data_IF_228016685619
#
_entry.id   IF_228016685619
#
_cell.length_a   1.000
_cell.length_b   1.000
_cell.length_c   1.000
_cell.angle_alpha   90.00
_cell.angle_beta   90.00
_cell.angle_gamma   90.00
#
_symmetry.space_group_name_H-M   'P 1'
#
loop_
_entity.id
_entity.type
_entity.pdbx_description
1 polymer ?
#
# COMPACT_ATOMS: atom_id res chain seq x y z
N UNK A 1 -16.78 46.49 26.90
CA UNK A 1 -16.66 44.91 27.40
C UNK A 1 -15.90 44.32 25.36
N UNK A 2 -14.76 43.79 25.94
CA UNK A 2 -14.37 42.99 24.40
C UNK A 2 -15.00 41.83 24.86
N UNK A 3 -15.49 41.15 23.93
CA UNK A 3 -15.71 39.78 23.96
C UNK A 3 -14.39 39.12 22.96
N UNK A 4 -13.99 38.52 23.63
CA UNK A 4 -13.01 37.53 22.71
C UNK A 4 -14.28 36.12 22.18
N UNK A 5 -14.28 36.24 21.21
CA UNK A 5 -14.63 34.72 20.84
C UNK A 5 -13.58 34.33 20.60
N UNK A 6 -13.74 32.82 21.65
CA UNK A 6 -12.45 31.88 21.18
C UNK A 6 -13.27 30.87 19.89
N UNK A 7 -12.78 31.07 18.84
CA UNK A 7 -13.51 30.01 17.85
C UNK A 7 -11.69 28.90 18.31
N UNK A 8 -12.93 27.75 18.67
CA UNK A 8 -12.34 26.58 18.99
C UNK A 8 -11.93 26.11 17.14
N UNK A 9 -11.01 26.61 16.77
CA UNK A 9 -10.54 25.30 16.34
C UNK A 9 -10.34 23.76 16.26
N UNK A 10 -11.47 23.69 15.77
CA UNK A 10 -11.63 21.99 15.66
C UNK A 10 -10.26 21.50 14.61
N UNK A 11 -9.10 21.24 14.65
CA UNK A 11 -8.15 20.43 14.18
C UNK A 11 -8.80 19.15 13.70
N UNK A 12 -9.45 19.47 12.20
CA UNK A 12 -9.32 18.10 11.59
C UNK A 12 -8.25 17.21 11.53
N UNK A 13 -7.76 16.46 12.52
CA UNK A 13 -6.36 15.84 12.10
C UNK A 13 -6.70 14.51 10.86
N UNK A 14 -6.64 14.67 9.98
CA UNK A 14 -6.75 13.60 8.74
C UNK A 14 -5.85 13.21 9.44
N UNK A 15 -6.65 11.86 9.46
CA UNK A 15 -5.64 10.57 9.79
C UNK A 15 -4.87 10.23 8.61
N UNK A 16 -3.73 10.52 8.32
CA UNK A 16 -2.52 10.67 7.94
C UNK A 16 -2.38 8.63 7.68
N UNK A 17 -2.68 8.15 6.50
CA UNK A 17 -2.19 6.98 5.80
C UNK A 17 -0.71 6.83 5.73
N UNK A 18 -0.11 6.33 6.82
CA UNK A 18 1.60 6.40 7.23
C UNK A 18 1.61 4.99 6.65
N UNK A 19 1.07 3.81 6.98
CA UNK A 19 1.23 2.37 6.59
C UNK A 19 0.50 1.72 5.08
N UNK A 20 1.18 1.82 4.36
CA UNK A 20 0.61 1.27 3.06
C UNK A 20 1.50 -0.08 2.07
N UNK A 21 0.66 -0.07 1.00
CA UNK A 21 1.28 -1.30 0.32
C UNK A 21 2.05 -0.50 -0.81
N UNK A 22 3.20 -0.37 -1.16
CA UNK A 22 4.34 0.31 -1.86
C UNK A 22 4.78 0.11 -3.30
N UNK A 23 4.38 -1.48 -3.25
CA UNK A 23 5.27 -1.81 -4.85
C UNK A 23 4.62 -3.18 -4.62
N UNK A 24 4.24 -3.83 -6.10
CA UNK A 24 3.82 -5.03 -6.20
C UNK A 24 4.28 -5.41 -7.64
N UNK A 25 4.06 -7.08 -7.93
CA UNK A 25 4.28 -7.62 -8.90
C UNK A 25 3.71 -8.84 -9.20
N UNK A 26 3.11 -9.34 -9.87
CA UNK A 26 1.66 -10.18 -10.19
C UNK A 26 1.92 -10.79 -11.59
N UNK A 27 2.29 -10.38 -12.84
CA UNK A 27 2.34 -10.57 -13.79
C UNK A 27 3.42 -10.52 -14.40
N UNK A 28 4.41 -11.54 -15.27
CA UNK A 28 5.18 -11.77 -15.95
C UNK A 28 5.53 -12.20 -17.24
N UNK A 29 6.27 -12.12 -18.30
CA UNK A 29 6.98 -12.80 -19.70
C UNK A 29 7.08 -14.44 -19.41
N UNK A 30 6.30 -15.40 -19.42
CA UNK A 30 5.96 -17.04 -19.09
C UNK A 30 5.00 -16.85 -18.17
N UNK A 31 5.41 -18.24 -17.34
CA UNK A 31 4.95 -18.56 -16.10
C UNK A 31 5.19 -17.41 -15.07
N UNK A 32 4.21 -16.83 -14.36
CA UNK A 32 4.43 -16.00 -13.83
C UNK A 32 5.57 -16.33 -12.39
N UNK A 33 6.81 -15.30 -11.55
CA UNK A 33 7.77 -15.67 -10.64
C UNK A 33 8.28 -14.44 -10.38
N UNK A 34 8.49 -14.99 -9.04
CA UNK A 34 8.55 -13.92 -7.97
C UNK A 34 7.74 -12.79 -7.89
N UNK A 35 6.49 -13.34 -7.89
CA UNK A 35 5.22 -12.18 -6.86
C UNK A 35 5.67 -11.53 -5.39
N UNK A 36 5.51 -10.52 -5.66
CA UNK A 36 5.56 -10.20 -4.48
C UNK A 36 4.52 -8.83 -3.74
N UNK A 37 4.56 -8.77 -2.46
CA UNK A 37 3.91 -7.03 -2.13
C UNK A 37 4.84 -6.91 -1.10
N UNK A 38 4.96 -5.35 -1.49
CA UNK A 38 5.50 -4.80 0.07
C UNK A 38 5.02 -3.80 0.67
N UNK A 39 4.94 -3.07 1.47
CA UNK A 39 4.47 -2.48 2.43
C UNK A 39 5.84 -1.61 3.31
N UNK A 40 4.99 -0.43 3.15
CA UNK A 40 6.48 1.01 3.89
C UNK A 40 5.32 1.81 4.66
N UNK A 41 6.14 2.51 5.52
CA UNK A 41 6.02 3.16 6.60
C UNK A 41 6.30 3.73 7.66
N UNK A 42 6.05 4.00 8.74
CA UNK A 42 7.35 4.47 9.41
C UNK A 42 7.94 3.91 9.97
N UNK A 43 9.89 3.77 10.06
CA UNK A 43 10.23 2.23 10.71
C UNK A 43 9.92 2.59 12.20
N UNK A 44 10.31 1.20 12.78
CA UNK A 44 9.79 0.97 13.68
C UNK A 44 8.68 -0.06 13.77
N UNK A 45 7.64 0.64 12.59
CA UNK A 45 6.49 -0.11 12.67
C UNK A 45 6.41 -1.60 12.76
N UNK A 46 5.76 -2.57 13.90
CA UNK A 46 5.62 -4.13 13.69
C UNK A 46 4.29 -4.39 13.04
N UNK A 47 4.29 -5.23 12.21
CA UNK A 47 3.53 -5.71 11.36
C UNK A 47 2.85 -7.17 11.45
N UNK A 48 3.06 -7.54 12.77
CA UNK A 48 2.85 -8.67 13.77
C UNK A 48 1.11 -8.46 14.18
N UNK A 49 0.36 -9.30 12.86
CA UNK A 49 -1.12 -9.39 13.16
C UNK A 49 -1.33 -8.85 12.55
N UNK A 50 -0.90 -8.24 11.11
CA UNK A 50 -1.28 -7.68 10.02
C UNK A 50 -1.40 -8.43 8.64
N UNK A 51 -1.95 -8.20 7.72
CA UNK A 51 -2.03 -9.40 6.31
C UNK A 51 -2.21 -8.41 5.34
N UNK A 52 -1.51 -9.52 4.37
CA UNK A 52 -2.21 -8.82 3.06
C UNK A 52 -3.15 -9.82 2.64
N UNK A 53 -4.66 -9.96 1.82
CA UNK A 53 -5.48 -10.89 2.01
C UNK A 53 -5.74 -10.57 0.30
N UNK A 54 -5.50 -11.47 -0.48
CA UNK A 54 -5.87 -11.29 -2.03
C UNK A 54 -7.09 -11.45 -2.68
N UNK A 55 -7.40 -11.51 -3.28
CA UNK A 55 -9.08 -11.21 -4.30
C UNK A 55 -9.02 -11.01 -5.21
N UNK A 56 -9.95 -12.33 -5.81
CA UNK A 56 -10.40 -12.39 -6.90
C UNK A 56 -11.11 -11.29 -7.36
N UNK A 57 -11.06 -10.95 -8.65
CA UNK A 57 -12.29 -9.93 -8.92
C UNK A 57 -13.59 -10.14 -9.78
N UNK A 58 -12.96 -11.40 -10.31
CA UNK A 58 -14.84 -11.79 -11.19
C UNK A 58 -15.62 -12.54 -10.10
N UNK A 59 -15.35 -12.91 -9.13
CA UNK A 59 -16.06 -13.46 -8.04
C UNK A 59 -16.39 -12.73 -6.89
N UNK A 60 -15.33 -11.07 -6.57
CA UNK A 60 -15.31 -10.87 -5.39
C UNK A 60 -15.01 -11.43 -4.15
N UNK A 61 -14.49 -12.60 -4.32
CA UNK A 61 -14.11 -13.78 -2.59
C UNK A 61 -12.39 -13.62 -3.04
N UNK A 62 -11.90 -13.61 -1.60
CA UNK A 62 -10.81 -13.91 -1.06
C UNK A 62 -10.24 -15.30 -1.32
N UNK A 63 -9.28 -14.92 -1.86
CA UNK A 63 -8.33 -16.52 -2.17
C UNK A 63 -7.21 -16.92 -1.38
N UNK A 64 -6.51 -15.86 -0.44
CA UNK A 64 -5.68 -16.49 0.07
C UNK A 64 -5.18 -15.16 0.94
N UNK A 65 -4.78 -15.41 2.00
CA UNK A 65 -4.11 -14.62 3.29
C UNK A 65 -2.70 -14.75 3.57
N UNK A 66 -1.76 -13.97 3.61
CA UNK A 66 -0.90 -14.09 4.11
C UNK A 66 -0.52 -12.89 4.96
N UNK A 67 0.21 -13.54 6.15
CA UNK A 67 0.45 -12.90 7.34
C UNK A 67 1.30 -12.42 7.22
N UNK A 68 1.39 -11.05 8.17
CA UNK A 68 3.01 -10.06 7.62
C UNK A 68 3.61 -10.25 9.16
N UNK A 69 4.53 -10.31 9.07
CA UNK A 69 5.80 -10.23 10.33
C UNK A 69 7.17 -9.48 10.21
N UNK A 70 7.17 -8.69 11.24
CA UNK A 70 8.46 -8.25 11.36
C UNK A 70 8.30 -6.47 11.57
N UNK A 71 9.49 -5.39 11.51
CA UNK A 71 9.70 -4.64 12.33
C UNK A 71 10.32 -3.69 10.86
N UNK A 72 9.51 -2.69 10.30
CA UNK A 72 10.11 -1.83 8.99
C UNK A 72 11.50 -0.98 9.51
N UNK A 73 12.38 -1.46 8.72
CA UNK A 73 13.53 -0.83 8.75
C UNK A 73 13.43 0.91 9.01
N UNK A 74 14.67 1.60 9.18
CA UNK A 74 14.93 2.87 9.05
C UNK A 74 15.95 3.03 7.74
N UNK A 75 15.23 3.15 6.34
CA UNK A 75 15.59 3.28 5.11
C UNK A 75 16.30 4.68 4.77
N UNK A 76 15.11 5.61 4.80
CA UNK A 76 14.53 6.83 4.47
C UNK A 76 14.10 7.81 5.29
N UNK A 77 15.05 8.77 6.06
CA UNK A 77 13.93 9.31 6.97
C UNK A 77 13.33 9.09 7.83
N UNK A 78 13.34 8.00 8.36
CA UNK A 78 12.43 7.51 9.40
C UNK A 78 11.66 6.45 8.45
N UNK A 79 11.12 6.81 7.62
CA UNK A 79 10.22 5.32 6.79
C UNK A 79 11.10 4.33 6.29
N UNK A 80 10.61 3.21 6.24
CA UNK A 80 11.04 1.91 5.70
C UNK A 80 10.42 1.01 4.80
N UNK A 81 10.72 -0.12 4.59
CA UNK A 81 9.38 -1.26 4.07
C UNK A 81 9.84 -2.30 4.01
N UNK A 82 9.47 -2.91 3.64
CA UNK A 82 9.62 -4.75 3.71
C UNK A 82 8.31 -5.54 2.64
N UNK A 83 9.06 -6.56 2.11
CA UNK A 83 8.76 -7.19 1.01
C UNK A 83 8.13 -8.35 1.42
N UNK A 84 7.34 -9.13 1.05
CA UNK A 84 6.76 -10.34 1.28
C UNK A 84 6.06 -11.28 0.01
N UNK A 85 7.09 -12.26 0.01
CA UNK A 85 6.86 -13.47 -1.32
C UNK A 85 5.28 -13.30 -1.41
N UNK A 86 4.27 -13.76 -2.21
CA UNK A 86 3.24 -13.79 -2.65
C UNK A 86 2.37 -14.98 -3.54
N UNK A 87 3.61 -15.85 -3.88
CA UNK A 87 3.48 -16.75 -4.82
C UNK A 87 1.62 -17.41 -5.30
N UNK A 88 1.58 -17.02 -6.40
CA UNK A 88 0.06 -17.07 -7.43
C UNK A 88 -0.94 -16.14 -7.13
N UNK A 89 -0.65 -14.86 -7.30
CA UNK A 89 -1.57 -13.69 -7.45
C UNK A 89 -1.82 -13.90 -8.26
N UNK A 90 -3.01 -13.73 -8.66
CA UNK A 90 -3.98 -13.84 -10.03
C UNK A 90 -3.87 -13.31 -10.81
N UNK A 91 -3.41 -12.89 -11.81
CA UNK A 91 -3.67 -11.78 -13.21
C UNK A 91 -4.89 -11.62 -14.15
N UNK A 92 -6.32 -11.14 -12.82
CA UNK A 92 -7.34 -10.87 -13.29
C UNK A 92 -7.55 -9.15 -13.83
N UNK A 93 -8.68 -8.97 -14.77
CA UNK A 93 -8.60 -7.94 -15.15
C UNK A 93 -10.70 -7.75 -14.33
N UNK A 94 -10.63 -7.13 -13.37
CA UNK A 94 -9.59 -6.99 -12.38
C UNK A 94 -9.48 -7.78 -10.95
N UNK A 95 -8.14 -7.70 -10.15
CA UNK A 95 -8.08 -8.64 -9.11
C UNK A 95 -7.72 -7.67 -8.35
N UNK A 96 -7.41 -8.03 -7.00
CA UNK A 96 -6.58 -7.03 -5.83
C UNK A 96 -6.10 -7.65 -4.58
N UNK A 97 -5.74 -6.33 -3.97
CA UNK A 97 -4.88 -7.22 -2.57
C UNK A 97 -6.05 -5.67 -1.35
N UNK A 98 -5.73 -6.82 -0.53
CA UNK A 98 -6.06 -5.92 0.96
C UNK A 98 -4.96 -6.13 1.55
N UNK A 99 -4.61 -4.88 2.61
CA UNK A 99 -3.93 -4.68 3.67
C UNK A 99 -4.97 -4.56 4.60
N UNK A 100 -4.66 -5.30 5.41
CA UNK A 100 -5.33 -5.45 6.67
C UNK A 100 -4.95 -5.15 8.27
N UNK A 101 -5.12 -4.49 9.14
CA UNK A 101 -4.34 -4.13 10.20
C UNK A 101 -4.54 -4.67 11.39
N UNK A 102 -5.36 -5.90 11.27
CA UNK A 102 -5.55 -7.06 12.51
C UNK A 102 -6.99 -6.64 12.94
N UNK A 103 -7.40 -5.43 12.79
CA UNK A 103 -8.75 -4.19 13.31
C UNK A 103 -9.57 -4.24 11.97
N UNK A 104 -9.01 -3.27 11.28
CA UNK A 104 -9.24 -2.66 9.89
C UNK A 104 -9.02 -2.76 8.70
N UNK A 105 -9.36 -2.59 7.28
CA UNK A 105 -9.10 -2.77 5.93
C UNK A 105 -8.10 -1.03 6.01
N UNK A 106 -7.34 -1.10 6.02
CA UNK A 106 -5.93 -0.54 5.49
C UNK A 106 -6.37 0.22 4.05
N UNK A 107 -5.89 -0.68 3.44
CA UNK A 107 -6.00 -0.52 1.52
C UNK A 107 -7.10 -1.36 1.00
N UNK A 108 -7.60 -1.34 0.21
CA UNK A 108 -8.17 -2.18 -1.15
C UNK A 108 -7.57 -1.73 -1.93
N UNK A 109 -6.54 -2.53 -2.68
CA UNK A 109 -6.43 -1.87 -4.22
C UNK A 109 -6.62 -3.12 -5.21
N UNK A 110 -6.69 -2.82 -6.21
CA UNK A 110 -6.61 -3.30 -7.38
C UNK A 110 -6.37 -3.11 -8.82
N UNK A 111 -5.75 -3.79 -9.89
CA UNK A 111 -5.26 -3.51 -10.82
C UNK A 111 -6.14 -4.10 -12.26
N UNK A 112 -5.60 -3.38 -12.77
CA UNK A 112 -6.84 -3.48 -14.15
C UNK A 112 -8.55 -3.15 -14.07
N UNK A 113 -8.74 -2.51 -13.15
CA UNK A 113 -10.48 -2.67 -12.84
C UNK A 113 -10.57 -1.68 -11.35
N UNK A 114 -11.72 -2.35 -11.33
CA UNK A 114 -12.53 -2.10 -9.47
C UNK A 114 -13.33 -3.02 -9.27
N UNK A 115 -13.54 -4.08 -8.43
CA UNK A 115 -14.77 -4.90 -8.28
C UNK A 115 -15.14 -4.40 -6.51
N UNK A 116 -15.89 -5.17 -6.25
CA UNK A 116 -16.52 -5.11 -5.36
C UNK A 116 -16.81 -6.67 -4.28
N UNK A 117 -15.68 -6.87 -3.23
CA UNK A 117 -15.79 -7.65 -2.40
C UNK A 117 -16.68 -8.85 -1.77
N UNK A 118 -16.85 -9.72 -2.12
CA UNK A 118 -18.47 -10.34 -1.71
C UNK A 118 -18.12 -10.99 -0.37
N UNK A 119 -17.12 -11.41 -0.02
CA UNK A 119 -16.74 -12.37 1.38
C UNK A 119 -15.34 -11.36 2.19
N UNK A 120 -14.91 -11.58 3.10
CA UNK A 120 -13.43 -11.83 3.80
C UNK A 120 -13.78 -10.77 4.50
N UNK A 121 -12.44 -9.83 4.96
CA UNK A 121 -12.45 -8.44 5.74
C UNK A 121 -12.34 -7.21 4.89
N UNK A 122 -12.59 -7.48 3.60
CA UNK A 122 -13.41 -6.55 2.61
C UNK A 122 -14.81 -6.51 2.25
N UNK A 123 -15.43 -7.44 3.03
CA UNK A 123 -17.01 -7.56 2.74
C UNK A 123 -17.46 -6.83 2.45
N UNK A 124 -18.26 -6.38 1.00
CA UNK A 124 -19.01 -4.94 0.61
C UNK A 124 -18.14 -3.61 0.45
N UNK A 125 -17.01 -4.18 0.23
CA UNK A 125 -15.80 -2.19 0.03
C UNK A 125 -15.61 -2.66 -1.44
N UNK A 126 -15.76 -1.75 -2.21
CA UNK A 126 -15.15 -1.02 -3.60
C UNK A 126 -13.77 -1.15 -3.57
N UNK A 127 -12.76 -2.24 -4.23
CA UNK A 127 -11.45 -1.53 -4.33
C UNK A 127 -11.13 -0.47 -5.37
N UNK A 128 -10.10 0.06 -4.84
CA UNK A 128 -9.29 0.98 -5.59
C UNK A 128 -8.39 0.93 -6.95
N UNK A 129 -8.74 0.83 -8.46
CA UNK A 129 -8.34 0.53 -8.89
C UNK A 129 -6.35 1.96 -9.32
N UNK A 130 -5.54 0.98 -9.27
CA UNK A 130 -4.07 1.50 -9.31
C UNK A 130 -3.55 2.74 -10.42
N UNK A 131 -4.58 2.41 -11.96
CA UNK A 131 -4.60 2.35 -12.95
C UNK A 131 -3.19 2.38 -13.74
N UNK A 132 -2.23 1.27 -13.52
CA UNK A 132 -0.74 0.84 -14.16
C UNK A 132 -1.31 -0.64 -13.74
N UNK A 133 -0.75 -1.41 -15.01
CA UNK A 133 -1.00 -2.74 -15.39
C UNK A 133 0.75 -3.61 -15.54
N UNK A 134 0.48 -4.74 -15.21
CA UNK A 134 1.70 -5.74 -15.54
C UNK A 134 1.05 -6.47 -16.66
N UNK A 135 1.42 -6.99 -17.88
CA UNK A 135 1.11 -8.15 -18.30
C UNK A 135 1.98 -9.28 -18.70
N UNK A 136 1.26 -10.33 -19.29
CA UNK A 136 2.30 -11.05 -19.90
C UNK A 136 3.26 -11.16 -20.91
N UNK A 137 3.98 -9.64 -21.09
CA UNK A 137 4.84 -9.33 -22.16
C UNK A 137 5.65 -8.69 -21.03
N UNK A 138 5.26 -7.78 -19.75
CA UNK A 138 6.08 -7.57 -18.84
C UNK A 138 7.53 -8.15 -18.57
N UNK A 139 8.67 -7.43 -18.58
CA UNK A 139 9.73 -8.47 -18.51
C UNK A 139 10.24 -9.15 -16.87
N UNK A 140 10.68 -10.14 -16.40
CA UNK A 140 10.87 -10.40 -14.89
C UNK A 140 11.68 -9.53 -14.36
N UNK A 141 11.67 -9.03 -12.72
CA UNK A 141 12.32 -7.94 -12.68
C UNK A 141 11.68 -6.86 -12.77
N UNK A 142 10.46 -6.32 -12.43
CA UNK A 142 9.72 -5.25 -13.76
C UNK A 142 8.50 -5.51 -12.05
N UNK A 143 7.99 -4.69 -11.59
CA UNK A 143 6.63 -4.11 -10.60
C UNK A 143 6.28 -3.16 -10.75
N UNK A 144 5.13 -3.15 -10.08
CA UNK A 144 3.98 -1.59 -10.32
C UNK A 144 4.15 -1.00 -8.62
N UNK A 145 4.99 0.39 -8.46
CA UNK A 145 5.41 1.12 -7.58
C UNK A 145 5.15 2.31 -7.26
N UNK A 146 4.88 3.26 -5.71
CA UNK A 146 5.08 4.24 -5.54
C UNK A 146 6.43 5.11 -6.02
N UNK A 147 5.74 6.58 -6.59
CA UNK A 147 6.75 7.49 -6.76
C UNK A 147 6.31 8.44 -6.76
N UNK A 148 7.25 9.75 -5.71
CA UNK A 148 7.00 11.10 -5.37
C UNK A 148 6.06 11.60 -6.74
N UNK A 149 5.34 12.27 -6.05
CA UNK A 149 4.55 13.39 -7.16
C UNK A 149 4.78 15.27 -6.37
N UNK A 150 5.21 15.06 -4.96
CA UNK A 150 5.68 15.99 -4.64
C UNK A 150 7.01 16.12 -4.15
N UNK A 151 8.09 16.97 -3.90
CA UNK A 151 8.81 17.20 -3.23
C UNK A 151 8.52 16.93 -1.42
N UNK A 152 9.14 15.81 -0.84
CA UNK A 152 8.62 16.16 0.37
C UNK A 152 7.70 15.30 0.91
N UNK A 153 7.08 14.48 0.22
CA UNK A 153 5.82 13.52 0.25
C UNK A 153 6.12 12.55 1.52
N UNK A 154 5.01 12.56 2.22
CA UNK A 154 4.89 11.96 3.36
C UNK A 154 3.87 11.30 3.65
N UNK A 155 2.84 10.81 3.08
CA UNK A 155 1.62 9.98 3.38
C UNK A 155 1.25 9.53 1.76
N UNK A 156 0.26 8.31 2.19
CA UNK A 156 0.10 7.60 0.71
C UNK A 156 -0.55 8.56 -0.46
N UNK A 157 -1.44 9.63 0.05
CA UNK A 157 -1.68 10.33 -1.26
C UNK A 157 -0.82 11.00 -1.75
N UNK A 158 0.33 11.34 -1.45
CA UNK A 158 1.91 12.13 -2.02
C UNK A 158 2.53 11.58 -2.60
N UNK A 159 2.05 9.84 -3.52
CA UNK A 159 2.49 9.33 -3.91
C UNK A 159 1.73 8.67 -5.50
N UNK A 160 2.17 8.64 -6.45
CA UNK A 160 1.77 7.54 -7.50
C UNK A 160 2.14 6.84 -7.99
N UNK A 161 1.20 5.96 -8.55
CA UNK A 161 1.26 4.72 -9.45
C UNK A 161 2.36 4.74 -10.35
N UNK A 162 3.64 4.16 -10.67
CA UNK A 162 3.93 3.88 -12.03
C UNK A 162 4.60 2.28 -12.32
N UNK A 163 4.70 2.15 -13.60
CA UNK A 163 5.10 0.88 -13.72
C UNK A 163 4.54 0.05 -15.12
N UNK A 164 5.42 -1.18 -15.32
CA UNK A 164 5.74 -1.59 -15.03
C UNK A 164 7.31 -0.92 -15.07
N UNK A 165 8.08 -0.90 -13.81
CA UNK A 165 9.71 -0.50 -13.86
C UNK A 165 10.32 -1.69 -13.11
N UNK A 166 11.85 -1.39 -12.96
CA UNK A 166 12.32 -1.99 -12.32
C UNK A 166 12.19 -2.44 -10.59
N UNK A 167 11.92 -3.74 -10.41
CA UNK A 167 11.76 -3.92 -9.10
C UNK A 167 12.86 -3.42 -8.08
N UNK A 168 12.04 -3.28 -6.54
CA UNK A 168 12.80 -2.57 -5.56
C UNK A 168 12.95 -3.20 -4.10
N UNK A 169 12.43 -5.17 -4.48
CA UNK A 169 11.63 -5.66 -2.88
C UNK A 169 12.81 -5.39 -1.61
N UNK A 170 11.86 -4.74 -0.59
CA UNK A 170 12.86 -4.33 0.75
C UNK A 170 14.04 -3.24 0.39
N UNK A 171 13.84 -2.53 -0.57
CA UNK A 171 14.34 -1.41 -0.24
C UNK A 171 12.71 -0.45 -0.35
N UNK A 172 13.56 1.34 -0.63
CA UNK A 172 13.00 2.09 -0.97
C UNK A 172 12.50 2.55 -2.78
N UNK A 173 12.11 2.33 -2.93
CA UNK A 173 11.68 2.83 -4.85
C UNK A 173 12.39 3.98 -4.96
N UNK A 174 12.82 3.80 -6.49
CA UNK A 174 12.98 4.73 -7.24
C UNK A 174 12.81 5.86 -7.42
N UNK A 175 12.91 6.98 -6.81
CA UNK A 175 12.20 8.56 -6.93
C UNK A 175 10.73 7.98 -5.49
N UNK A 176 11.17 7.66 -4.42
CA UNK A 176 10.75 7.98 -3.48
C UNK A 176 11.14 8.55 -1.99
N UNK A 177 10.88 9.29 -1.85
CA UNK A 177 11.47 9.76 -0.35
C UNK A 177 10.34 9.62 0.62
N UNK A 178 10.01 8.26 1.77
CA UNK A 178 9.58 8.23 2.77
C UNK A 178 9.92 9.28 3.89
N UNK A 179 8.77 9.58 4.54
CA UNK A 179 9.48 10.23 5.85
C UNK A 179 8.07 9.55 6.81
N UNK A 180 8.82 9.68 7.98
CA UNK A 180 7.76 9.77 9.33
C UNK A 180 7.29 10.90 9.86
N UNK A 181 5.28 11.08 9.66
CA UNK A 181 4.85 11.76 10.47
C UNK A 181 5.44 11.64 11.55
N UNK A 182 6.48 12.79 12.17
CA UNK A 182 6.60 12.72 13.77
C UNK A 182 5.27 13.89 13.77
N UNK A 183 4.93 13.37 14.57
CA UNK A 183 3.16 14.35 15.15
C UNK A 183 4.13 15.45 16.52
N UNK A 184 4.06 16.57 15.41
CA UNK A 184 5.11 17.22 16.41
C UNK A 184 4.12 17.67 18.52
N UNK A 185 4.97 17.56 18.66
CA UNK A 185 4.47 17.92 20.19
C UNK A 185 4.70 19.06 20.13
N UNK A 186 3.42 19.73 20.42
CA UNK A 186 3.06 21.15 21.05
C UNK A 186 3.54 21.25 22.33
N UNK A 187 4.64 21.88 22.46
CA UNK A 187 4.52 21.93 23.78
C UNK A 187 4.02 23.47 25.05
N UNK A 188 2.89 23.19 25.93
CA UNK A 188 2.12 24.21 26.42
C UNK A 188 2.89 25.03 27.11
#
# INVERSE_FOLDING_TARGET
MIRILFASLCCFGVMAQAVFINEFHYDNTGTDTGEFVEIAGPAGTNLSGWSIVLYNGANGQSYDTIALTGLLPDQSMGGGTLSFLTPGIQNGSPDGIVLYDGVSVVQFLSYEGSFTATNGVASGMTSTDVGVVESSSTPIGQSLQLIDIVDGAKVYTDFQWTGPVTESPGAVNTNQTLPVELQTFSVE
#
